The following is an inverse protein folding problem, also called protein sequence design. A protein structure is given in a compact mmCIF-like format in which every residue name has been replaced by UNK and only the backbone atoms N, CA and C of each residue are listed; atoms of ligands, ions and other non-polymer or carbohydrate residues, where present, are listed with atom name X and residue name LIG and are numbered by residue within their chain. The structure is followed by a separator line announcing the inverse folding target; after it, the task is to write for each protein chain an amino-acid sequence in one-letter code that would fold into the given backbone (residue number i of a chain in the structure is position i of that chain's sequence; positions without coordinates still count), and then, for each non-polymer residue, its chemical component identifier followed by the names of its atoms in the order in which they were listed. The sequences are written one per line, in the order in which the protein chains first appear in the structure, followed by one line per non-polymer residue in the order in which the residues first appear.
data_IF_190986562645
#
_entry.id   IF_190986562645
#
_cell.length_a   1.000
_cell.length_b   1.000
_cell.length_c   1.000
_cell.angle_alpha   90.00
_cell.angle_beta   90.00
_cell.angle_gamma   90.00
#
_symmetry.space_group_name_H-M   'P 1'
#
loop_
_entity.id
_entity.type
_entity.pdbx_description
1 polymer ?
#
# COMPACT_ATOMS: atom_id res chain seq x y z
N UNK A 1 32.69 -35.15 19.81
CA UNK A 1 31.34 -34.47 19.62
C UNK A 1 31.85 -34.09 17.92
N UNK A 2 31.93 -34.58 16.76
CA UNK A 2 32.01 -34.33 15.56
C UNK A 2 30.56 -35.18 14.67
N UNK A 3 29.68 -34.08 14.16
CA UNK A 3 28.83 -34.39 13.65
C UNK A 3 28.75 -33.76 11.77
N UNK A 4 29.48 -34.90 11.52
CA UNK A 4 29.97 -34.59 9.88
C UNK A 4 28.73 -34.97 9.13
N UNK A 5 27.80 -33.94 8.84
CA UNK A 5 27.18 -33.69 7.44
C UNK A 5 26.86 -35.45 6.64
N UNK A 6 26.28 -35.73 6.21
CA UNK A 6 25.89 -37.01 5.21
C UNK A 6 24.70 -36.94 4.90
N UNK A 7 24.98 -35.67 3.94
CA UNK A 7 23.70 -35.88 2.96
C UNK A 7 24.55 -35.04 1.37
N UNK A 8 24.93 -35.86 0.85
CA UNK A 8 24.85 -35.69 -0.49
C UNK A 8 25.18 -37.18 -1.91
N UNK A 9 23.82 -37.81 -2.31
CA UNK A 9 23.85 -38.94 -3.00
C UNK A 9 22.84 -39.25 -3.33
N UNK A 10 21.86 -39.14 -2.87
CA UNK A 10 20.42 -39.65 -3.81
C UNK A 10 19.51 -39.22 -4.44
N UNK A 11 20.69 -37.91 -4.64
CA UNK A 11 19.29 -37.26 -5.54
C UNK A 11 19.84 -37.03 -7.01
N UNK A 12 21.35 -37.67 -6.82
CA UNK A 12 21.85 -37.47 -7.82
C UNK A 12 21.26 -38.32 -9.22
N UNK A 13 20.95 -39.45 -9.33
CA UNK A 13 20.72 -41.06 -10.10
C UNK A 13 19.52 -40.82 -10.93
N UNK A 14 18.66 -40.15 -9.76
CA UNK A 14 16.91 -40.37 -10.06
C UNK A 14 16.51 -38.99 -11.24
N UNK A 15 17.50 -37.99 -11.68
CA UNK A 15 17.16 -37.40 -12.95
C UNK A 15 18.45 -37.57 -14.56
N UNK A 16 18.19 -39.01 -14.69
CA UNK A 16 18.69 -38.94 -15.94
C UNK A 16 17.49 -39.77 -16.46
N UNK A 17 16.30 -39.14 -16.13
CA UNK A 17 15.55 -39.49 -17.29
C UNK A 17 15.90 -38.23 -18.10
N UNK A 18 16.09 -39.32 -19.67
CA UNK A 18 16.09 -38.76 -20.94
C UNK A 18 15.30 -37.69 -21.34
N UNK A 19 15.93 -36.44 -21.29
CA UNK A 19 15.05 -35.26 -21.64
C UNK A 19 14.03 -35.49 -23.22
N UNK A 20 12.84 -36.06 -23.13
CA UNK A 20 11.82 -36.16 -24.43
C UNK A 20 12.21 -34.65 -25.40
N UNK A 21 12.31 -33.72 -24.65
CA UNK A 21 12.79 -32.57 -25.58
C UNK A 21 13.72 -31.79 -26.49
N UNK A 22 13.90 -31.48 -27.64
CA UNK A 22 14.68 -30.82 -27.90
C UNK A 22 15.65 -29.26 -27.31
N UNK A 23 16.51 -29.00 -26.94
CA UNK A 23 16.90 -27.86 -26.39
C UNK A 23 16.46 -26.33 -26.92
N UNK A 24 16.45 -26.66 -28.34
CA UNK A 24 16.00 -25.64 -29.36
C UNK A 24 14.19 -25.66 -29.37
N UNK A 25 13.82 -26.73 -29.27
CA UNK A 25 11.72 -26.16 -28.45
C UNK A 25 12.01 -25.69 -27.34
N UNK A 26 12.66 -26.02 -26.46
CA UNK A 26 12.27 -25.27 -25.14
C UNK A 26 12.38 -23.87 -25.09
N UNK A 27 13.90 -23.65 -25.64
CA UNK A 27 14.18 -22.08 -25.90
C UNK A 27 13.01 -21.90 -27.07
N UNK A 28 12.57 -22.10 -27.91
CA UNK A 28 11.94 -20.88 -29.04
C UNK A 28 10.54 -21.09 -27.71
N UNK A 29 9.98 -21.66 -27.23
CA UNK A 29 8.46 -22.38 -26.48
C UNK A 29 8.83 -21.13 -25.76
N UNK A 30 9.78 -20.85 -25.22
CA UNK A 30 10.00 -19.86 -23.94
C UNK A 30 10.38 -18.54 -24.27
N UNK A 31 11.11 -18.01 -25.75
CA UNK A 31 11.49 -17.13 -26.23
C UNK A 31 9.60 -16.20 -26.56
N UNK A 32 8.54 -16.95 -27.29
CA UNK A 32 7.61 -17.06 -27.60
C UNK A 32 6.60 -16.64 -26.50
N UNK A 33 6.37 -17.35 -25.42
CA UNK A 33 5.69 -17.28 -24.12
C UNK A 33 6.19 -16.22 -23.11
N UNK A 34 7.35 -15.88 -23.24
CA UNK A 34 8.07 -14.23 -22.74
C UNK A 34 7.62 -13.31 -23.78
N UNK A 35 7.69 -13.46 -25.08
CA UNK A 35 7.38 -11.90 -26.19
C UNK A 35 5.52 -11.86 -26.04
N UNK A 36 4.79 -13.12 -25.87
CA UNK A 36 3.43 -12.99 -25.85
C UNK A 36 3.03 -12.23 -24.59
N UNK A 37 4.05 -12.76 -23.20
CA UNK A 37 3.47 -11.79 -22.13
C UNK A 37 3.52 -10.81 -21.84
N UNK A 38 4.79 -10.09 -22.67
CA UNK A 38 5.33 -8.99 -22.35
C UNK A 38 4.74 -7.97 -23.77
N UNK A 39 4.24 -9.03 -24.86
CA UNK A 39 2.76 -8.17 -25.34
C UNK A 39 1.52 -7.44 -24.72
N UNK A 40 1.08 -8.77 -24.29
CA UNK A 40 0.00 -8.16 -23.23
C UNK A 40 0.26 -7.16 -22.06
N UNK A 41 1.66 -7.28 -21.18
CA UNK A 41 2.04 -6.36 -20.58
C UNK A 41 1.86 -4.77 -21.09
N UNK A 42 2.15 -4.65 -22.29
CA UNK A 42 2.76 -3.34 -22.93
C UNK A 42 1.63 -2.98 -24.05
N UNK A 43 0.46 -3.72 -24.45
CA UNK A 43 -0.47 -3.65 -24.86
C UNK A 43 -1.78 -3.38 -23.91
N UNK A 44 -2.99 -2.81 -24.43
CA UNK A 44 -4.46 -2.84 -24.04
C UNK A 44 -5.21 -4.61 -24.11
N UNK A 45 -4.27 -5.55 -24.50
CA UNK A 45 -4.32 -6.64 -24.45
C UNK A 45 -4.65 -7.56 -23.13
N UNK A 46 -5.86 -8.48 -23.38
CA UNK A 46 -5.77 -9.11 -22.08
C UNK A 46 -6.07 -10.43 -22.16
N UNK A 47 -6.08 -11.59 -22.14
CA UNK A 47 -6.91 -12.76 -21.89
C UNK A 47 -8.37 -13.01 -21.29
N UNK A 48 -8.66 -13.48 -22.60
CA UNK A 48 -10.43 -13.35 -21.88
C UNK A 48 -11.43 -14.16 -20.86
N UNK A 49 -11.23 -13.04 -19.77
CA UNK A 49 -11.55 -13.04 -18.49
C UNK A 49 -10.38 -12.54 -17.15
N UNK A 50 -10.70 -12.04 -16.07
CA UNK A 50 -10.01 -12.12 -15.38
C UNK A 50 -8.76 -13.41 -14.96
N UNK A 51 -9.07 -14.15 -14.70
CA UNK A 51 -8.49 -15.00 -13.83
C UNK A 51 -7.24 -16.03 -14.59
N UNK A 52 -7.49 -15.91 -15.99
CA UNK A 52 -6.12 -16.33 -16.77
C UNK A 52 -5.35 -15.18 -16.98
N UNK A 53 -5.45 -14.08 -16.73
CA UNK A 53 -4.43 -12.91 -17.08
C UNK A 53 -3.87 -12.82 -15.58
N UNK A 54 -4.48 -13.54 -13.86
CA UNK A 54 -3.93 -13.53 -13.11
C UNK A 54 -2.50 -14.88 -13.13
N UNK A 55 -3.34 -16.04 -13.46
CA UNK A 55 -2.44 -17.36 -13.35
C UNK A 55 -1.15 -17.02 -14.57
N UNK A 56 -1.89 -16.75 -15.77
CA UNK A 56 -0.47 -16.98 -17.24
C UNK A 56 0.76 -16.41 -16.94
N UNK A 57 1.13 -15.07 -15.79
CA UNK A 57 2.62 -14.76 -15.25
C UNK A 57 2.98 -15.73 -14.88
N UNK A 58 2.53 -16.33 -14.04
CA UNK A 58 3.72 -16.66 -12.98
C UNK A 58 3.70 -18.41 -13.52
N UNK A 59 2.72 -19.03 -14.08
CA UNK A 59 2.78 -20.32 -14.72
C UNK A 59 3.70 -20.59 -15.73
N UNK A 60 4.21 -19.24 -16.91
CA UNK A 60 5.12 -19.12 -17.70
C UNK A 60 6.63 -18.94 -17.05
N UNK A 61 6.47 -18.07 -16.14
CA UNK A 61 7.72 -17.79 -14.87
C UNK A 61 8.05 -19.78 -15.00
N UNK A 62 7.37 -19.86 -13.92
CA UNK A 62 7.49 -21.55 -13.81
C UNK A 62 7.98 -22.79 -14.73
N UNK A 63 7.24 -22.42 -16.02
CA UNK A 63 7.69 -23.04 -17.18
C UNK A 63 9.08 -22.52 -17.60
N UNK A 64 9.68 -21.31 -17.43
CA UNK A 64 10.94 -20.70 -17.94
C UNK A 64 11.78 -21.27 -16.56
N UNK A 65 11.59 -21.16 -15.70
CA UNK A 65 12.43 -22.01 -14.32
C UNK A 65 12.79 -22.99 -14.67
N UNK A 66 12.02 -23.96 -14.99
CA UNK A 66 11.96 -25.80 -15.08
C UNK A 66 12.23 -26.04 -16.56
N UNK A 67 12.24 -25.04 -17.34
CA UNK A 67 12.60 -25.55 -18.74
C UNK A 67 14.96 -24.91 -18.80
N UNK A 68 14.43 -23.66 -18.25
CA UNK A 68 16.28 -23.32 -18.00
C UNK A 68 17.18 -24.54 -17.37
N UNK A 69 16.47 -25.03 -15.79
CA UNK A 69 17.16 -25.94 -15.31
C UNK A 69 16.96 -27.63 -15.67
N UNK A 70 16.14 -27.63 -16.54
CA UNK A 70 16.71 -29.45 -17.26
C UNK A 70 17.63 -29.07 -19.08
N UNK A 71 17.14 -27.73 -19.26
CA UNK A 71 17.81 -27.52 -20.74
C UNK A 71 19.41 -27.91 -20.42
N UNK A 72 20.11 -28.65 -21.17
CA UNK A 72 21.29 -29.04 -21.07
C UNK A 72 21.68 -28.57 -22.44
N UNK A 73 22.98 -27.86 -22.25
CA UNK A 73 23.48 -27.01 -23.72
C UNK A 73 25.21 -27.88 -23.75
N UNK A 74 25.42 -28.16 -24.13
CA UNK A 74 27.30 -28.83 -24.12
C UNK A 74 28.39 -27.34 -24.55
N UNK A 75 28.06 -25.99 -25.14
CA UNK A 75 28.69 -25.04 -24.86
C UNK A 75 28.29 -23.63 -24.67
N UNK A 76 29.61 -23.33 -23.60
CA UNK A 76 28.25 -21.82 -23.03
C UNK A 76 27.49 -20.76 -23.59
N UNK A 77 28.46 -20.70 -24.97
CA UNK A 77 27.75 -19.86 -26.03
C UNK A 77 26.46 -20.09 -25.82
N UNK A 78 26.13 -21.21 -26.35
CA UNK A 78 24.76 -21.77 -26.26
C UNK A 78 23.51 -21.69 -25.13
N UNK A 79 24.77 -21.96 -23.94
CA UNK A 79 24.02 -21.83 -22.76
C UNK A 79 23.79 -20.19 -22.41
N UNK A 80 24.39 -19.08 -22.64
CA UNK A 80 24.19 -17.66 -23.06
C UNK A 80 22.95 -17.39 -23.40
N UNK A 81 22.95 -17.77 -24.87
CA UNK A 81 21.63 -17.37 -25.75
C UNK A 81 20.14 -18.45 -25.00
N UNK A 82 20.61 -19.38 -24.90
CA UNK A 82 19.47 -19.77 -24.08
C UNK A 82 18.98 -18.96 -22.81
N UNK A 83 19.82 -18.94 -22.01
CA UNK A 83 19.62 -18.14 -20.68
C UNK A 83 19.03 -16.64 -21.07
N UNK A 84 19.17 -15.78 -22.69
CA UNK A 84 18.57 -14.77 -22.75
C UNK A 84 17.67 -15.03 -23.55
N UNK A 85 17.23 -16.20 -24.02
CA UNK A 85 15.61 -16.42 -24.13
C UNK A 85 14.79 -16.99 -23.27
N UNK A 86 14.86 -17.34 -22.24
CA UNK A 86 14.34 -17.55 -21.05
C UNK A 86 13.87 -15.96 -20.24
N UNK A 87 14.78 -15.11 -19.89
CA UNK A 87 14.64 -13.90 -19.43
C UNK A 87 13.76 -13.19 -19.59
N UNK A 88 12.94 -13.00 -20.68
CA UNK A 88 11.71 -12.60 -20.82
C UNK A 88 10.34 -13.09 -20.37
N UNK A 89 10.74 -14.12 -20.20
CA UNK A 89 9.72 -15.09 -19.43
C UNK A 89 9.91 -14.89 -18.06
N UNK A 90 11.01 -15.53 -17.71
CA UNK A 90 11.51 -15.13 -15.76
C UNK A 90 11.52 -14.00 -15.08
N UNK A 91 11.58 -12.45 -15.82
CA UNK A 91 11.49 -11.29 -15.40
C UNK A 91 10.05 -10.92 -15.63
N UNK A 92 8.79 -11.05 -16.36
CA UNK A 92 7.66 -10.87 -16.75
C UNK A 92 6.94 -11.77 -15.87
N UNK A 93 7.34 -12.90 -15.07
CA UNK A 93 6.62 -13.88 -14.35
C UNK A 93 7.19 -13.64 -12.96
N UNK A 94 8.47 -13.50 -12.86
CA UNK A 94 8.55 -13.11 -11.72
C UNK A 94 8.59 -11.78 -10.90
N UNK A 95 8.51 -10.97 -11.82
CA UNK A 95 8.12 -9.14 -11.42
C UNK A 95 6.65 -9.35 -11.14
N UNK A 96 5.49 -10.30 -11.67
CA UNK A 96 4.15 -10.39 -10.95
C UNK A 96 4.39 -11.23 -9.75
N UNK A 97 5.42 -11.91 -9.58
CA UNK A 97 4.91 -12.44 -8.21
C UNK A 97 5.83 -11.45 -7.24
N UNK A 98 6.67 -11.13 -7.72
CA UNK A 98 7.26 -10.39 -6.33
C UNK A 98 6.40 -8.85 -6.23
N UNK A 99 5.63 -8.61 -6.95
CA UNK A 99 4.12 -7.78 -6.79
C UNK A 99 3.62 -7.98 -6.20
N UNK A 100 2.77 -9.46 -6.01
CA UNK A 100 2.17 -9.86 -5.15
C UNK A 100 2.26 -10.12 -3.64
N UNK A 101 3.48 -10.31 -3.79
CA UNK A 101 4.18 -10.57 -2.11
C UNK A 101 4.45 -9.42 -1.71
N UNK A 102 4.81 -8.23 -2.39
CA UNK A 102 4.70 -6.51 -2.08
C UNK A 102 3.39 -6.29 -1.38
N UNK A 103 2.71 -6.24 -2.66
CA UNK A 103 1.16 -6.33 -2.43
C UNK A 103 0.75 -7.00 -0.93
N UNK A 104 1.04 -8.29 -0.32
CA UNK A 104 0.78 -8.41 0.73
C UNK A 104 1.36 -8.20 2.21
N UNK A 105 2.27 -7.16 1.77
CA UNK A 105 2.86 -5.96 3.37
C UNK A 105 2.47 -5.30 3.56
N UNK A 106 1.65 -4.96 4.82
CA UNK A 106 1.08 -3.77 5.48
C UNK A 106 1.79 -2.32 5.01
N UNK A 107 1.27 -1.37 4.55
CA UNK A 107 -0.19 -1.40 4.70
C UNK A 107 -1.05 -1.71 3.16
N UNK A 108 -0.31 -2.22 2.73
CA UNK A 108 -1.35 -2.82 0.87
C UNK A 108 -2.05 -3.76 1.17
N UNK A 109 -1.90 -5.11 2.34
CA UNK A 109 -2.77 -6.21 2.11
C UNK A 109 -4.03 -5.97 2.05
N UNK A 110 -4.60 -4.90 2.66
CA UNK A 110 -6.03 -4.72 3.31
C UNK A 110 -6.74 -4.44 1.89
N UNK A 111 -6.16 -2.93 1.07
CA UNK A 111 -6.74 -2.88 -0.42
C UNK A 111 -6.57 -3.72 -1.69
N UNK A 112 -5.56 -4.60 -1.63
CA UNK A 112 -5.10 -6.24 -1.69
C UNK A 112 -6.23 -7.21 -1.88
N UNK A 113 -6.71 -7.48 -0.44
CA UNK A 113 -8.06 -8.17 -0.40
C UNK A 113 -9.38 -7.62 -1.05
N UNK A 114 -9.59 -6.45 -1.12
CA UNK A 114 -10.52 -5.79 -1.49
C UNK A 114 -10.52 -5.60 -3.32
N UNK A 115 -9.32 -5.66 -3.61
CA UNK A 115 -9.01 -5.93 -5.03
C UNK A 115 -9.27 -7.21 -5.86
N UNK A 116 -8.75 -8.29 -4.80
CA UNK A 116 -8.98 -9.39 -4.94
C UNK A 116 -10.37 -9.89 -5.28
N UNK A 117 -11.60 -9.70 -3.94
CA UNK A 117 -12.85 -9.99 -4.08
C UNK A 117 -13.57 -8.97 -5.07
N UNK A 118 -13.45 -7.57 -5.38
CA UNK A 118 -13.85 -6.89 -6.87
C UNK A 118 -13.46 -7.95 -7.87
N UNK A 119 -12.40 -8.25 -7.92
CA UNK A 119 -11.90 -9.50 -9.56
C UNK A 119 -12.60 -10.42 -9.41
N UNK A 120 -12.75 -11.09 -8.33
CA UNK A 120 -13.42 -12.41 -8.30
C UNK A 120 -15.14 -12.54 -8.06
N UNK A 121 -15.58 -11.12 -7.83
CA UNK A 121 -16.81 -10.80 -7.94
C UNK A 121 -17.27 -9.90 -8.99
N UNK A 122 -16.69 -9.72 -10.39
CA UNK A 122 -16.61 -9.70 -11.79
C UNK A 122 -18.16 -10.17 -12.62
N UNK A 123 -18.98 -9.51 -12.72
CA UNK A 123 -20.08 -9.64 -13.68
C UNK A 123 -20.34 -9.44 -15.25
N UNK A 124 -20.50 -9.98 -15.88
CA UNK A 124 -20.99 -9.44 -17.63
C UNK A 124 -22.17 -9.04 -17.00
N UNK A 125 -22.71 -7.76 -17.36
CA UNK A 125 -23.59 -7.00 -17.78
C UNK A 125 -24.41 -6.82 -18.53
N UNK A 126 -23.31 -6.65 -19.67
CA UNK A 126 -23.80 -6.06 -21.14
C UNK A 126 -23.19 -6.69 -22.08
N UNK A 127 -23.64 -7.53 -23.18
CA UNK A 127 -22.81 -8.15 -24.48
C UNK A 127 -23.65 -7.10 -25.43
N UNK A 128 -22.97 -6.74 -26.80
CA UNK A 128 -22.73 -5.92 -27.66
C UNK A 128 -22.39 -6.47 -28.89
N UNK A 129 -22.89 -6.59 -29.85
CA UNK A 129 -22.32 -7.30 -31.12
C UNK A 129 -21.78 -6.26 -31.96
N UNK A 130 -21.24 -5.72 -32.78
CA UNK A 130 -21.01 -4.82 -33.99
C UNK A 130 -21.74 -5.29 -35.00
N UNK A 131 -22.61 -4.16 -35.70
CA UNK A 131 -22.60 -4.14 -36.51
C UNK A 131 -22.16 -5.05 -38.04
N UNK A 132 -21.09 -5.25 -38.07
CA UNK A 132 -20.22 -6.13 -39.23
C UNK A 132 -20.02 -7.85 -38.21
N UNK A 133 -20.78 -7.78 -37.37
CA UNK A 133 -20.26 -8.65 -36.67
C UNK A 133 -18.89 -9.09 -36.42
N UNK A 134 -18.04 -9.01 -36.27
CA UNK A 134 -16.47 -8.91 -35.91
C UNK A 134 -15.94 -9.06 -34.87
N UNK A 135 -16.89 -8.35 -34.11
CA UNK A 135 -16.49 -7.97 -32.55
C UNK A 135 -17.66 -8.12 -32.09
N UNK A 136 -17.29 -8.01 -30.52
CA UNK A 136 -18.11 -7.86 -29.74
C UNK A 136 -17.95 -7.11 -28.38
N UNK A 137 -18.57 -6.61 -27.92
CA UNK A 137 -18.69 -5.31 -26.39
C UNK A 137 -18.76 -6.16 -25.11
N UNK A 138 -18.30 -6.40 -24.17
CA UNK A 138 -18.73 -6.79 -22.94
C UNK A 138 -18.18 -5.89 -22.02
N UNK A 139 -19.20 -5.88 -21.12
CA UNK A 139 -19.52 -4.67 -20.00
C UNK A 139 -19.34 -5.59 -18.94
N UNK A 140 -18.46 -5.38 -18.24
CA UNK A 140 -18.16 -5.89 -17.08
C UNK A 140 -18.02 -5.15 -15.66
N UNK A 141 -19.04 -5.22 -14.56
CA UNK A 141 -19.43 -4.78 -13.50
C UNK A 141 -18.25 -5.50 -12.27
N UNK A 142 -17.39 -4.42 -11.53
CA UNK A 142 -17.08 -5.27 -10.61
C UNK A 142 -17.72 -3.82 -9.53
N UNK A 143 -18.27 -4.55 -8.52
CA UNK A 143 -18.99 -3.75 -7.45
C UNK A 143 -17.51 -3.68 -6.50
N UNK A 144 -17.92 -2.53 -5.81
CA UNK A 144 -17.27 -1.71 -4.69
C UNK A 144 -17.52 -1.67 -3.34
N UNK A 145 -16.67 -2.04 -2.02
CA UNK A 145 -16.97 -2.08 -0.46
C UNK A 145 -17.29 -3.11 -0.34
N UNK A 146 -17.17 -2.90 1.18
CA UNK A 146 -17.64 -4.30 2.48
C UNK A 146 -19.38 -3.83 2.78
N UNK A 147 -19.88 -2.64 2.52
CA UNK A 147 -20.96 -2.53 2.80
C UNK A 147 -21.81 -2.25 1.66
N UNK A 148 -22.50 -2.48 0.82
CA UNK A 148 -22.97 -2.14 -0.55
C UNK A 148 -23.73 -0.75 -0.51
N UNK A 149 -23.64 0.88 -1.03
CA UNK A 149 -24.53 1.35 -1.09
C UNK A 149 -23.76 2.75 -1.87
N UNK A 150 -23.42 2.62 -2.81
CA UNK A 150 -23.19 2.00 -3.94
C UNK A 150 -22.58 2.65 -4.84
N UNK A 151 -22.14 2.02 -5.85
CA UNK A 151 -21.34 2.42 -7.42
C UNK A 151 -20.08 1.34 -7.60
N UNK A 152 -20.45 0.91 -8.28
CA UNK A 152 -19.26 0.09 -8.83
C UNK A 152 -17.65 0.53 -9.83
N UNK A 153 -17.28 -0.52 -10.01
CA UNK A 153 -16.37 -0.06 -11.68
C UNK A 153 -16.58 -0.92 -12.85
N UNK A 154 -16.77 0.02 -13.63
CA UNK A 154 -16.84 -0.81 -15.27
C UNK A 154 -16.08 -0.97 -16.11
N UNK A 155 -15.72 -1.82 -16.53
CA UNK A 155 -14.89 -2.32 -17.48
C UNK A 155 -15.75 -2.58 -18.99
N UNK A 156 -15.44 -1.84 -20.04
CA UNK A 156 -15.73 -2.19 -21.62
C UNK A 156 -14.69 -3.09 -22.12
N UNK A 157 -14.91 -4.45 -22.38
CA UNK A 157 -13.66 -5.32 -23.28
C UNK A 157 -14.15 -5.75 -24.54
N UNK A 158 -13.67 -5.66 -25.49
CA UNK A 158 -13.42 -6.11 -26.94
C UNK A 158 -13.00 -6.95 -27.47
N UNK A 159 -13.80 -8.60 -27.81
CA UNK A 159 -13.16 -9.78 -28.05
C UNK A 159 -13.75 -9.71 -29.54
N UNK A 160 -12.65 -10.45 -30.24
CA UNK A 160 -12.63 -10.55 -31.98
C UNK A 160 -13.09 -11.81 -31.97
N UNK A 161 -13.90 -11.85 -33.16
CA UNK A 161 -14.59 -13.60 -33.55
C UNK A 161 -13.57 -14.34 -33.69
N UNK A 162 -12.47 -13.92 -34.25
CA UNK A 162 -11.47 -14.80 -34.67
C UNK A 162 -10.02 -15.25 -33.98
N UNK A 163 -10.42 -14.30 -32.58
CA UNK A 163 -9.37 -14.39 -31.39
C UNK A 163 -10.51 -14.41 -29.98
N UNK A 164 -11.15 -15.23 -29.95
CA UNK A 164 -11.68 -15.00 -28.70
C UNK A 164 -11.56 -15.22 -27.28
N UNK A 165 -10.53 -15.72 -27.53
CA UNK A 165 -9.92 -15.71 -25.87
C UNK A 165 -8.50 -14.45 -26.08
N UNK A 166 -8.64 -13.85 -26.52
CA UNK A 166 -7.95 -12.29 -26.64
C UNK A 166 -9.04 -11.23 -26.60
N UNK A 167 -8.92 -10.10 -25.64
CA UNK A 167 -9.80 -9.33 -25.39
C UNK A 167 -8.84 -7.68 -25.13
N UNK A 168 -9.73 -7.14 -25.66
CA UNK A 168 -9.12 -5.27 -25.55
C UNK A 168 -9.80 -4.54 -24.51
N UNK A 169 -9.01 -3.89 -23.43
CA UNK A 169 -9.58 -3.17 -22.47
C UNK A 169 -9.99 -1.75 -23.80
N UNK A 170 -11.40 -1.67 -23.90
CA UNK A 170 -11.19 -0.39 -24.37
C UNK A 170 -11.62 1.07 -23.55
N UNK A 171 -12.14 0.91 -22.24
CA UNK A 171 -12.66 1.65 -21.38
C UNK A 171 -12.92 1.07 -19.88
N UNK A 172 -12.38 2.05 -19.08
CA UNK A 172 -12.45 1.83 -17.82
C UNK A 172 -13.19 3.13 -17.16
N UNK A 173 -14.21 2.68 -15.71
CA UNK A 173 -14.66 3.92 -14.88
C UNK A 173 -14.97 3.76 -13.59
N UNK A 174 -13.33 4.09 -13.20
CA UNK A 174 -13.46 3.97 -11.72
C UNK A 174 -14.49 3.94 -10.62
N UNK A 175 -15.72 5.00 -10.72
CA UNK A 175 -16.80 4.81 -10.40
C UNK A 175 -17.94 4.61 -11.18
N UNK A 176 -18.87 4.02 -10.95
CA UNK A 176 -19.87 3.78 -12.59
C UNK A 176 -21.16 3.86 -11.30
N UNK A 177 -22.75 4.58 -11.91
CA UNK A 177 -23.42 4.45 -11.48
C UNK A 177 -24.60 2.94 -11.52
N UNK A 178 -23.54 2.59 -12.34
CA UNK A 178 -24.49 1.31 -12.85
C UNK A 178 -24.59 0.22 -12.01
N UNK A 179 -25.44 -0.67 -11.76
CA UNK A 179 -25.82 -2.01 -10.81
C UNK A 179 -25.51 -2.86 -12.03
N UNK A 180 -25.63 -4.43 -11.59
CA UNK A 180 -25.38 -6.01 -12.22
C UNK A 180 -27.01 -6.21 -12.85
N UNK A 181 -27.31 -4.94 -12.89
CA UNK A 181 -28.90 -5.53 -13.36
C UNK A 181 -28.90 -4.42 -14.61
N UNK A 182 -27.89 -3.61 -15.25
CA UNK A 182 -27.80 -2.55 -15.96
C UNK A 182 -27.46 -3.02 -17.31
N UNK A 183 -28.45 -3.06 -18.32
CA UNK A 183 -28.52 -3.83 -19.50
C UNK A 183 -28.30 -2.76 -21.12
N UNK A 184 -27.96 -1.26 -20.52
CA UNK A 184 -28.23 -0.55 -21.93
C UNK A 184 -26.89 0.38 -21.55
N UNK A 185 -25.40 -0.13 -20.95
CA UNK A 185 -24.24 0.93 -20.49
C UNK A 185 -23.32 1.54 -21.96
N UNK A 186 -23.36 0.46 -22.42
CA UNK A 186 -23.11 0.58 -24.13
C UNK A 186 -23.87 0.85 -25.34
N UNK A 187 -23.35 1.23 -26.80
CA UNK A 187 -23.94 1.23 -27.97
C UNK A 187 -23.19 0.98 -28.95
N UNK A 188 -23.23 0.84 -29.88
CA UNK A 188 -22.15 0.78 -30.88
C UNK A 188 -22.69 1.71 -32.19
N UNK A 189 -21.75 2.42 -32.11
CA UNK A 189 -21.69 3.71 -33.35
C UNK A 189 -20.79 3.59 -34.47
N UNK A 190 -21.72 2.57 -35.57
CA UNK A 190 -20.78 2.05 -36.39
C UNK A 190 -19.93 0.91 -36.13
N UNK A 191 -18.77 0.37 -36.69
CA UNK A 191 -18.14 -0.61 -36.58
C UNK A 191 -16.95 -0.86 -35.85
N UNK A 192 -16.53 1.00 -35.55
CA UNK A 192 -15.32 1.37 -35.10
C UNK A 192 -15.52 1.72 -33.84
N UNK A 193 -16.73 2.23 -33.26
CA UNK A 193 -16.84 2.76 -32.13
C UNK A 193 -17.87 2.47 -31.32
N UNK A 194 -17.82 3.09 -30.21
CA UNK A 194 -18.72 2.63 -28.82
C UNK A 194 -19.19 3.93 -28.02
N UNK A 195 -20.30 4.22 -27.95
CA UNK A 195 -20.78 5.31 -27.55
C UNK A 195 -21.54 4.74 -25.74
N UNK A 196 -21.11 5.12 -24.79
CA UNK A 196 -20.91 5.22 -23.30
C UNK A 196 -22.31 6.00 -22.48
N UNK A 197 -22.87 5.02 -22.33
CA UNK A 197 -24.39 5.87 -21.60
C UNK A 197 -24.00 6.98 -20.69
N UNK A 198 -23.31 6.50 -19.39
CA UNK A 198 -22.89 7.10 -18.63
C UNK A 198 -22.11 8.37 -18.29
N UNK A 199 -21.10 7.55 -19.61
CA UNK A 199 -20.13 9.35 -19.11
C UNK A 199 -20.30 10.09 -20.67
N UNK A 200 -21.64 9.71 -21.61
CA UNK A 200 -21.87 10.55 -22.65
C UNK A 200 -20.75 10.62 -23.82
N UNK A 201 -19.94 9.72 -23.59
CA UNK A 201 -18.52 9.88 -24.69
C UNK A 201 -18.66 8.51 -25.82
N UNK A 202 -18.06 8.74 -26.74
CA UNK A 202 -17.27 8.29 -27.80
C UNK A 202 -16.08 7.72 -28.18
N UNK A 203 -16.47 6.20 -28.43
CA UNK A 203 -14.82 5.64 -27.66
C UNK A 203 -14.44 4.58 -29.14
N UNK A 204 -13.17 5.24 -29.70
CA UNK A 204 -12.96 4.34 -30.87
C UNK A 204 -12.16 3.22 -30.75
N UNK A 205 -12.27 2.27 -31.24
CA UNK A 205 -12.38 0.40 -30.64
C UNK A 205 -10.86 0.25 -31.86
N UNK A 206 -10.60 1.18 -32.95
CA UNK A 206 -9.50 0.97 -33.96
C UNK A 206 -8.37 0.59 -33.83
N UNK A 207 -7.58 1.46 -32.50
CA UNK A 207 -6.02 1.86 -32.09
C UNK A 207 -5.83 0.84 -31.23
N UNK A 208 -5.06 0.27 -31.34
CA UNK A 208 -4.25 -0.59 -30.04
C UNK A 208 -3.35 -0.04 -29.41
N UNK A 209 -3.86 0.14 -27.53
CA UNK A 209 -2.98 1.25 -26.92
C UNK A 209 -1.80 0.53 -26.70
N UNK A 210 -0.58 1.46 -26.49
CA UNK A 210 0.46 1.02 -25.85
C UNK A 210 0.59 1.34 -24.24
N UNK A 211 0.62 0.85 -23.17
CA UNK A 211 0.58 0.40 -21.72
C UNK A 211 2.08 0.49 -21.36
N UNK A 212 2.03 1.12 -20.13
CA UNK A 212 3.14 0.81 -19.35
C UNK A 212 3.07 -0.42 -18.18
N UNK A 213 3.93 -1.42 -18.40
CA UNK A 213 3.36 -2.93 -17.87
C UNK A 213 3.20 -2.54 -16.22
N UNK A 214 2.21 -2.75 -15.45
CA UNK A 214 1.67 -2.54 -14.48
C UNK A 214 2.47 -3.35 -13.45
N UNK A 215 3.45 -4.62 -14.19
CA UNK A 215 4.13 -5.08 -12.96
C UNK A 215 5.66 -4.25 -12.95
N UNK A 216 5.90 -3.34 -13.35
CA UNK A 216 7.45 -2.56 -13.54
C UNK A 216 6.53 -0.87 -13.10
N UNK A 217 5.68 -0.79 -13.41
CA UNK A 217 4.63 0.63 -12.90
C UNK A 217 4.59 0.69 -11.13
N UNK A 218 3.75 -0.57 -10.78
CA UNK A 218 3.36 -0.77 -9.47
C UNK A 218 4.57 -0.73 -8.15
N UNK A 219 5.53 -2.12 -8.62
CA UNK A 219 6.84 -2.00 -7.80
C UNK A 219 7.51 -0.60 -7.72
N UNK A 220 7.98 0.34 -8.66
CA UNK A 220 8.12 1.86 -8.73
C UNK A 220 7.65 2.17 -8.05
N UNK A 221 5.88 2.60 -7.96
CA UNK A 221 5.48 3.54 -7.21
C UNK A 221 5.32 3.11 -5.28
N UNK A 222 5.37 1.74 -5.42
CA UNK A 222 5.51 1.31 -4.09
C UNK A 222 6.56 1.55 -3.63
N UNK A 223 7.71 1.76 -3.89
CA UNK A 223 9.05 1.82 -3.62
C UNK A 223 9.05 3.77 -3.23
N UNK A 224 8.42 4.47 -4.69
CA UNK A 224 8.58 5.91 -3.98
C UNK A 224 7.49 6.14 -2.87
N UNK A 225 6.70 5.10 -2.33
CA UNK A 225 5.89 5.94 -1.30
C UNK A 225 6.66 5.74 -0.30
N UNK A 226 7.26 4.49 -0.38
CA UNK A 226 8.15 4.36 0.82
C UNK A 226 9.28 5.14 1.48
N UNK A 227 10.25 5.05 0.09
CA UNK A 227 11.27 6.49 0.24
C UNK A 227 10.82 7.49 0.79
N UNK A 228 9.43 7.82 0.55
CA UNK A 228 8.86 9.41 0.88
C UNK A 228 8.28 9.43 2.32
N UNK A 229 7.67 8.45 2.38
CA UNK A 229 7.78 7.54 4.18
C UNK A 229 8.98 7.80 5.07
N UNK A 230 9.69 7.54 4.34
CA UNK A 230 10.56 7.18 5.26
C UNK A 230 11.72 8.52 5.44
N UNK A 231 11.26 9.07 4.03
CA UNK A 231 12.07 10.77 4.38
C UNK A 231 11.57 11.51 5.84
N UNK A 232 9.90 11.56 5.60
CA UNK A 232 9.02 12.12 6.53
C UNK A 232 9.11 11.79 7.77
N UNK A 233 9.57 10.53 8.15
CA UNK A 233 9.89 9.79 9.33
C UNK A 233 11.13 10.22 9.80
N UNK A 234 11.89 10.30 8.80
CA UNK A 234 13.50 10.86 9.43
C UNK A 234 13.45 12.68 9.31
N UNK A 235 12.87 12.97 8.41
CA UNK A 235 12.36 14.38 9.13
C UNK A 235 11.64 14.65 10.50
N UNK A 236 10.56 14.39 10.58
CA UNK A 236 9.59 14.23 11.84
C UNK A 236 10.54 14.04 13.15
N UNK A 237 11.35 12.53 12.98
CA UNK A 237 11.98 12.51 13.86
C UNK A 237 13.16 13.63 14.36
N UNK A 238 13.75 14.10 13.33
CA UNK A 238 14.65 15.55 13.46
C UNK A 238 13.68 16.48 14.58
N UNK A 239 12.33 16.60 13.53
CA UNK A 239 12.04 17.65 13.92
C UNK A 239 11.47 17.88 15.84
N UNK A 240 10.91 16.27 16.03
CA UNK A 240 10.65 15.89 17.55
C UNK A 240 11.53 16.16 18.57
N UNK A 241 12.70 16.03 18.18
CA UNK A 241 13.55 16.05 19.41
C UNK A 241 13.85 17.03 20.13
N UNK A 242 13.27 18.29 20.06
CA UNK A 242 12.95 19.27 21.22
C UNK A 242 11.61 18.28 22.42
N UNK A 243 11.08 18.03 22.37
CA UNK A 243 9.76 16.59 22.80
C UNK A 243 10.38 15.53 23.69
N UNK A 244 11.49 15.33 22.99
CA UNK A 244 11.75 13.80 22.94
C UNK A 244 12.79 13.62 24.06
N UNK A 245 13.48 14.78 24.24
CA UNK A 245 14.85 14.82 25.16
C UNK A 245 14.40 15.61 26.33
N UNK A 246 13.25 15.68 26.89
CA UNK A 246 12.39 16.56 27.98
C UNK A 246 12.97 15.15 29.15
N UNK A 247 12.54 15.82 30.16
CA UNK A 247 12.20 15.28 31.70
C UNK A 247 11.18 13.81 31.15
N UNK A 248 10.95 12.68 32.12
CA UNK A 248 9.63 11.95 31.76
C UNK A 248 9.57 11.13 33.22
N UNK A 249 8.74 11.07 33.63
CA UNK A 249 8.49 10.64 34.84
C UNK A 249 9.09 9.07 35.20
N UNK A 250 9.13 8.47 36.45
CA UNK A 250 9.55 7.15 36.52
C UNK A 250 8.62 6.44 36.50
N UNK A 251 7.52 5.93 35.75
CA UNK A 251 6.95 4.88 36.16
C UNK A 251 6.49 4.16 34.78
N UNK A 252 6.08 3.31 34.48
CA UNK A 252 5.82 2.13 32.95
C UNK A 252 4.81 3.43 32.27
N UNK A 253 5.34 3.50 31.03
CA UNK A 253 5.23 4.59 29.88
C UNK A 253 4.42 3.07 28.69
N UNK A 254 3.35 3.96 28.74
CA UNK A 254 3.10 3.36 27.11
C UNK A 254 2.20 4.41 25.82
N UNK A 255 2.05 3.50 24.63
CA UNK A 255 1.61 4.75 23.46
C UNK A 255 2.25 6.04 23.12
N UNK A 256 3.79 5.80 23.56
CA UNK A 256 5.05 7.01 23.32
C UNK A 256 4.55 7.54 21.64
N UNK A 257 4.66 8.27 21.31
CA UNK A 257 4.38 9.19 19.91
C UNK A 257 4.43 10.61 20.35
N UNK A 258 5.12 10.55 19.31
CA UNK A 258 5.63 12.13 19.01
C UNK A 258 5.79 12.57 17.21
N UNK A 259 4.88 13.71 17.04
CA UNK A 259 4.89 14.34 15.53
C UNK A 259 4.96 15.92 15.47
N UNK A 260 5.61 16.36 14.49
CA UNK A 260 5.29 17.61 14.17
C UNK A 260 3.69 18.21 13.34
N UNK A 261 3.20 18.93 13.97
CA UNK A 261 2.24 19.35 13.83
C UNK A 261 2.70 20.75 12.67
N UNK A 262 2.60 20.39 11.16
CA UNK A 262 2.95 21.64 10.24
C UNK A 262 1.96 22.93 10.48
N UNK A 263 0.88 22.64 10.33
CA UNK A 263 -0.04 24.13 10.63
C UNK A 263 -0.40 24.55 11.84
N UNK A 264 -0.07 23.82 13.11
CA UNK A 264 0.25 24.78 14.14
C UNK A 264 1.97 25.35 14.34
N UNK A 265 2.14 25.10 13.57
CA UNK A 265 4.60 25.00 13.68
C UNK A 265 4.90 24.63 15.15
N UNK A 266 4.13 23.39 15.53
CA UNK A 266 4.51 22.95 16.49
C UNK A 266 4.58 21.15 16.79
N UNK A 267 5.75 21.00 17.89
CA UNK A 267 6.23 19.83 17.69
C UNK A 267 5.36 19.37 18.80
N UNK A 268 4.82 17.66 18.73
CA UNK A 268 4.38 17.40 20.51
C UNK A 268 4.74 15.99 20.50
N UNK A 269 5.27 15.59 21.37
CA UNK A 269 4.75 14.29 22.17
C UNK A 269 3.52 13.87 23.38
N UNK A 270 3.40 12.65 22.98
CA UNK A 270 1.71 12.12 23.78
C UNK A 270 2.52 11.08 24.29
N UNK A 271 1.96 10.20 25.80
CA UNK A 271 2.27 8.95 26.13
C UNK A 271 1.12 8.96 27.70
N UNK A 272 1.23 7.98 27.33
CA UNK A 272 0.34 7.52 29.32
C UNK A 272 1.11 6.70 30.11
N UNK A 273 0.65 7.22 31.43
CA UNK A 273 1.52 6.60 32.46
C UNK A 273 0.50 6.01 33.15
N UNK A 274 0.86 4.19 33.33
CA UNK A 274 0.10 3.34 34.18
C UNK A 274 -0.17 3.96 35.82
N UNK A 275 -1.84 3.44 35.85
CA UNK A 275 -1.86 3.34 37.46
C UNK A 275 -1.36 4.23 38.33
N UNK A 276 -0.78 5.55 38.01
CA UNK A 276 -0.55 6.61 38.61
C UNK A 276 -1.37 7.89 39.27
N UNK A 277 -1.37 8.24 39.96
CA UNK A 277 -2.02 9.33 40.92
C UNK A 277 -1.68 10.74 39.92
N UNK A 278 -2.53 11.61 39.48
CA UNK A 278 -2.21 12.85 38.71
C UNK A 278 -1.37 13.82 39.53
N UNK A 279 -1.81 14.10 40.85
CA UNK A 279 -1.55 14.97 41.72
C UNK A 279 0.13 14.27 42.04
N UNK A 280 0.49 13.29 42.45
CA UNK A 280 1.60 12.62 42.09
C UNK A 280 2.58 12.77 40.96
N UNK A 281 2.21 12.62 39.49
CA UNK A 281 2.74 12.86 38.93
C UNK A 281 2.95 14.24 37.98
N UNK A 282 1.88 15.42 38.60
CA UNK A 282 2.65 16.74 38.34
C UNK A 282 3.36 17.25 39.59
N UNK A 283 3.46 16.85 40.62
CA UNK A 283 4.62 17.71 41.84
C UNK A 283 5.83 16.91 41.25
N UNK A 284 5.73 15.92 40.85
CA UNK A 284 6.99 15.07 40.19
C UNK A 284 8.17 16.33 39.05
N UNK A 285 6.91 16.59 38.40
CA UNK A 285 7.16 17.69 37.29
C UNK A 285 7.54 18.68 37.57
N UNK A 286 6.97 19.21 38.74
CA UNK A 286 7.26 20.91 39.65
C UNK A 286 8.96 20.81 40.17
N UNK A 287 8.95 19.70 40.69
CA UNK A 287 10.69 19.69 41.04
C UNK A 287 11.23 19.60 40.15
N UNK A 288 10.97 18.61 38.80
CA UNK A 288 11.90 18.88 37.61
C UNK A 288 12.17 19.89 37.52
N UNK A 289 10.72 20.92 36.81
CA UNK A 289 11.45 21.78 35.99
C UNK A 289 12.11 23.14 37.21
N UNK A 290 11.40 22.83 38.67
CA UNK A 290 12.35 23.95 39.22
C UNK A 290 13.91 23.94 39.59
N UNK A 291 14.09 23.04 38.90
CA UNK A 291 16.06 22.56 38.82
C UNK A 291 16.53 22.97 37.59
N UNK A 292 17.69 23.24 37.81
CA UNK A 292 18.31 23.85 36.00
C UNK A 292 18.43 21.95 36.05
N UNK A 293 18.73 22.33 34.69
CA UNK A 293 18.49 23.81 33.26
C UNK A 293 17.05 24.36 33.00
N UNK A 294 16.14 23.49 33.31
CA UNK A 294 14.62 23.96 33.74
C UNK A 294 14.58 25.10 34.32
N UNK A 295 12.92 25.82 34.54
CA UNK A 295 12.62 26.79 35.00
C UNK A 295 11.32 26.93 34.76
N UNK A 296 10.57 26.36 35.88
CA UNK A 296 9.18 26.18 35.91
C UNK A 296 8.64 27.89 35.56
N UNK A 297 7.68 28.54 34.41
CA UNK A 297 6.72 29.14 34.79
C UNK A 297 5.45 29.57 35.28
N UNK A 298 4.27 28.44 35.05
CA UNK A 298 3.37 28.33 35.57
C UNK A 298 3.53 26.83 35.68
N UNK A 299 1.93 26.96 36.64
CA UNK A 299 1.24 25.78 36.80
C UNK A 299 -0.40 26.11 37.06
N UNK A 300 -1.10 25.63 36.13
CA UNK A 300 -2.76 25.98 35.85
C UNK A 300 -3.47 23.95 36.51
N UNK A 301 -4.44 24.09 37.02
CA UNK A 301 -5.17 23.31 37.46
C UNK A 301 -6.29 23.17 37.14
N UNK A 302 -7.10 22.39 36.16
CA UNK A 302 -9.00 22.51 36.18
C UNK A 302 -9.49 21.26 36.08
N UNK A 303 -10.54 21.52 36.57
CA UNK A 303 -11.22 19.99 36.88
C UNK A 303 -12.30 20.33 36.28
N UNK A 304 -12.82 19.32 35.14
CA UNK A 304 -14.28 19.04 34.64
C UNK A 304 -14.74 18.19 35.05
N UNK A 305 -15.80 18.51 34.62
CA UNK A 305 -16.81 16.95 34.98
C UNK A 305 -17.54 16.60 33.62
N UNK A 306 -17.19 15.51 32.98
CA UNK A 306 -17.88 14.98 31.82
C UNK A 306 -18.30 13.52 32.16
N UNK A 307 -19.54 13.44 31.57
CA UNK A 307 -20.37 12.45 31.75
C UNK A 307 -20.31 11.34 32.78
N UNK A 308 -20.61 12.35 34.35
CA UNK A 308 -20.62 12.26 35.61
C UNK A 308 -18.84 11.54 36.11
N UNK A 309 -18.20 11.62 35.39
CA UNK A 309 -16.30 11.30 36.02
C UNK A 309 -16.03 12.55 36.12
N UNK A 310 -15.03 12.79 37.03
CA UNK A 310 -14.56 14.27 37.37
C UNK A 310 -12.82 13.85 36.53
N UNK A 311 -12.94 14.86 35.63
CA UNK A 311 -11.68 14.95 34.46
C UNK A 311 -10.74 15.91 35.59
N UNK A 312 -9.28 15.98 35.94
CA UNK A 312 -8.43 16.37 36.93
C UNK A 312 -7.45 17.30 35.57
N UNK A 313 -7.48 17.94 35.09
CA UNK A 313 -6.29 18.46 33.93
C UNK A 313 -5.18 19.85 34.64
N UNK A 314 -3.95 19.64 34.30
CA UNK A 314 -3.10 20.40 34.02
C UNK A 314 -1.78 21.01 33.32
N UNK A 315 -1.94 22.12 33.35
CA UNK A 315 -1.13 22.69 32.44
C UNK A 315 -0.05 23.23 33.30
N UNK A 316 1.00 22.81 32.80
CA UNK A 316 2.55 22.87 33.42
C UNK A 316 3.58 23.80 31.90
N UNK A 317 3.69 24.84 32.52
CA UNK A 317 4.94 25.98 31.36
C UNK A 317 5.76 25.92 32.12
N UNK A 318 7.06 25.14 31.16
CA UNK A 318 8.14 25.50 31.91
C UNK A 318 9.05 26.03 30.83
N UNK A 319 10.32 26.29 30.91
CA UNK A 319 11.42 27.16 30.15
C UNK A 319 12.30 26.29 30.34
N UNK A 320 13.33 26.36 29.07
CA UNK A 320 14.50 25.46 28.90
C UNK A 320 15.70 26.88 28.41
N UNK A 321 16.66 27.08 29.20
CA UNK A 321 17.84 27.58 28.74
C UNK A 321 18.85 26.78 27.84
N UNK A 322 18.90 26.95 26.93
CA UNK A 322 19.85 25.89 25.92
C UNK A 322 21.49 27.16 25.36
N UNK A 323 22.19 26.59 25.08
CA UNK A 323 23.44 27.87 24.99
C UNK A 323 23.48 28.90 24.22
N UNK A 324 22.12 28.62 23.01
CA UNK A 324 22.15 29.45 22.37
C UNK A 324 20.65 29.24 21.89
N UNK A 325 19.68 29.28 22.88
CA UNK A 325 18.04 29.19 22.64
C UNK A 325 17.63 29.26 24.00
N UNK A 326 16.52 30.02 23.89
CA UNK A 326 15.42 30.03 24.99
C UNK A 326 14.18 29.01 24.64
N UNK A 327 13.47 28.21 24.84
CA UNK A 327 12.39 27.16 24.73
C UNK A 327 11.76 26.96 25.71
N UNK A 328 10.31 27.21 25.35
CA UNK A 328 9.17 27.18 25.91
C UNK A 328 8.46 26.03 25.42
N UNK A 329 8.16 24.66 26.93
CA UNK A 329 7.63 24.39 26.55
C UNK A 329 5.89 23.98 27.64
N UNK A 330 5.17 23.35 27.10
CA UNK A 330 3.48 23.02 27.46
C UNK A 330 3.52 21.72 27.89
N UNK A 331 3.60 21.41 29.11
CA UNK A 331 2.84 19.96 29.55
C UNK A 331 1.45 19.77 30.07
N UNK A 332 0.54 19.50 29.07
CA UNK A 332 -0.91 19.17 29.67
C UNK A 332 -0.75 17.41 30.21
N UNK A 333 -1.64 17.25 31.53
CA UNK A 333 -1.79 16.19 32.09
C UNK A 333 -3.36 16.29 32.33
N UNK A 334 -3.90 15.03 31.71
CA UNK A 334 -5.02 14.62 31.64
C UNK A 334 -5.01 13.09 32.57
N UNK A 335 -6.28 13.42 33.57
CA UNK A 335 -6.25 11.92 34.46
C UNK A 335 -7.98 11.89 34.90
N UNK A 336 -7.99 11.18 35.68
CA UNK A 336 -9.29 11.29 36.43
C UNK A 336 -9.22 10.90 37.98
N UNK A 337 -9.94 11.31 39.23
CA UNK A 337 -9.71 11.35 40.31
C UNK A 337 -9.86 9.37 40.46
N UNK A 338 -10.29 8.10 39.46
CA UNK A 338 -9.80 7.30 39.66
C UNK A 338 -8.23 6.85 39.38
N UNK A 339 -7.38 6.26 40.14
CA UNK A 339 -5.79 6.02 39.54
C UNK A 339 -5.65 5.27 38.43
N UNK A 340 -7.23 4.58 38.59
CA UNK A 340 -6.65 2.94 37.30
C UNK A 340 -6.55 3.20 36.30
N UNK A 341 -7.10 4.44 35.78
CA UNK A 341 -7.12 4.67 34.25
C UNK A 341 -6.02 5.60 34.03
N UNK A 342 -4.61 6.08 34.90
CA UNK A 342 -3.78 6.21 34.51
C UNK A 342 -3.52 8.10 33.87
N UNK A 343 -2.48 8.62 33.84
CA UNK A 343 -2.07 9.68 33.56
C UNK A 343 -1.60 9.83 32.02
N UNK A 344 -2.77 10.66 31.03
CA UNK A 344 -2.44 10.97 29.65
C UNK A 344 -1.51 12.63 29.83
N UNK A 345 -0.23 12.39 29.08
CA UNK A 345 0.84 13.40 28.79
C UNK A 345 0.93 13.68 27.50
N UNK A 346 0.72 15.28 27.57
CA UNK A 346 1.06 15.80 25.87
C UNK A 346 1.93 17.18 26.16
N UNK A 347 2.89 17.05 25.38
CA UNK A 347 4.10 18.24 25.44
C UNK A 347 4.15 18.63 24.00
N UNK A 348 3.90 20.23 24.21
CA UNK A 348 4.03 21.11 23.09
C UNK A 348 5.23 22.25 23.13
N UNK A 349 5.87 22.54 22.14
CA UNK A 349 6.92 23.32 21.93
C UNK A 349 6.87 24.22 20.44
N UNK A 350 7.01 25.09 20.13
CA UNK A 350 6.55 25.96 20.88
C UNK A 350 5.36 26.70 21.64
N UNK A 351 4.30 25.84 20.85
CA UNK A 351 3.13 26.11 21.37
C UNK A 351 2.00 25.25 22.08
N UNK A 352 1.05 25.75 22.60
CA UNK A 352 0.47 24.21 23.46
C UNK A 352 -0.35 23.41 22.61
N UNK A 353 -0.80 22.11 22.26
CA UNK A 353 -1.32 21.53 21.89
C UNK A 353 -2.73 21.34 21.96
N UNK A 354 -3.15 21.33 23.14
CA UNK A 354 -4.93 21.40 22.93
C UNK A 354 -5.08 23.39 23.93
N UNK A 355 -6.59 22.81 23.81
CA UNK A 355 -6.93 24.19 24.50
C UNK A 355 -6.70 24.32 26.19
N UNK A 356 -6.40 23.20 26.74
CA UNK A 356 -6.05 22.92 28.10
C UNK A 356 -5.12 24.36 28.27
N UNK A 357 -3.67 24.72 27.40
CA UNK A 357 -2.86 25.22 27.67
C UNK A 357 -2.68 26.33 26.67
N UNK A 358 -3.83 26.11 25.41
CA UNK A 358 -3.69 27.57 24.56
C UNK A 358 -4.74 28.45 25.56
N UNK A 359 -5.84 28.27 26.24
CA UNK A 359 -7.00 29.09 26.68
C UNK A 359 -6.64 30.46 27.25
N UNK A 360 -4.99 30.14 27.90
CA UNK A 360 -4.31 31.22 29.06
C UNK A 360 -2.47 31.56 28.50
N UNK A 361 -2.36 31.48 27.04
CA UNK A 361 -1.01 31.97 26.52
C UNK A 361 -1.48 33.24 26.44
N UNK A 362 -0.88 34.02 27.44
CA UNK A 362 -1.33 35.52 27.32
C UNK A 362 -0.68 35.93 26.12
N UNK A 363 -1.48 36.07 25.10
CA UNK A 363 -1.02 36.76 23.70
C UNK A 363 -0.25 37.82 23.79
N UNK A 364 1.30 37.31 23.07
CA UNK A 364 2.61 38.23 23.49
C UNK A 364 2.43 39.57 23.31
#
# INVERSE_FOLDING_TARGET
MSLVVGLPLLCSKALQMKNPFSPKLLVTVNLILGLFLWFLYSTDYSLAGTIPDILLPPAIGIIAIISLAVSRTSSKRQQLLATLSYLPSIIGGGLYVLTVFLMLIPPFTLGTFFAASEIAGETEIQRAISPDRTRTAYVYFRGVGAYSGGNGRIFVRIRYQVLPFLERDIFYLPRSYASEDTEDYVEWRGNNALYISETQEEISVGIIATETPQVIALPYYIFRVLLTIAEQARVNQQQTIPVRDVPIYPGTIFSDQSQYLEREGTVFRSFNIEREDIEQVVKWYEGVFSTPPWTLVKIDRYTETESGLMHIRYCIQARRELENERRIYYWEFMGSNDPSRGVHVNIGSPNPITDTCGRYVEAP
#
